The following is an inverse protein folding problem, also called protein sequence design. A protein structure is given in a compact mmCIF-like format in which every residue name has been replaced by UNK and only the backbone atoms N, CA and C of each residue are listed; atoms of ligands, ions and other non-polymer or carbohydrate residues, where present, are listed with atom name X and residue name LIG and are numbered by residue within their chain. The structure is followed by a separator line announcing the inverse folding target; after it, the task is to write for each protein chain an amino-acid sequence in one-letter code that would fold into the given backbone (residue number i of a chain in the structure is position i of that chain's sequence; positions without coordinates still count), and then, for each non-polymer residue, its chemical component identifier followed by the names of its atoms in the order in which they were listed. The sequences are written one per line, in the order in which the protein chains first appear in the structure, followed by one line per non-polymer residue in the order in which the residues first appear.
data_IF_708635537208
#
_entry.id   IF_708635537208
#
_cell.length_a   1.000
_cell.length_b   1.000
_cell.length_c   1.000
_cell.angle_alpha   90.00
_cell.angle_beta   90.00
_cell.angle_gamma   90.00
#
_symmetry.space_group_name_H-M   'P 1'
#
loop_
_entity.id
_entity.type
_entity.pdbx_description
1 polymer ?
#
# COMPACT_ATOMS: atom_id res chain seq x y z
N UNK A 1 2.98 9.44 21.88
CA UNK A 1 3.25 8.91 23.04
C UNK A 1 3.64 7.30 23.22
N UNK A 2 2.80 6.68 22.57
CA UNK A 2 3.30 4.93 22.89
C UNK A 2 4.28 4.67 21.89
N UNK A 3 4.82 5.23 20.83
CA UNK A 3 5.96 4.88 20.04
C UNK A 3 7.17 5.60 20.86
N UNK A 4 7.07 6.58 21.51
CA UNK A 4 8.02 7.51 22.34
C UNK A 4 8.68 6.62 23.61
N UNK A 5 7.55 5.77 24.18
CA UNK A 5 7.69 5.08 25.79
C UNK A 5 8.57 4.07 25.31
N UNK A 6 8.63 2.99 24.21
CA UNK A 6 9.47 2.10 23.73
C UNK A 6 9.01 0.54 24.44
N UNK A 7 7.92 0.99 25.56
CA UNK A 7 7.52 -0.23 26.82
C UNK A 7 6.75 -1.19 25.68
N UNK A 8 7.05 -2.35 25.98
CA UNK A 8 6.37 -3.98 25.66
C UNK A 8 5.26 -3.65 25.55
N UNK A 9 4.42 -2.97 26.72
CA UNK A 9 2.87 -2.69 26.53
C UNK A 9 2.34 -1.90 25.98
N UNK A 10 2.62 -1.11 25.56
CA UNK A 10 2.99 0.34 24.61
C UNK A 10 2.74 -0.55 22.89
N UNK A 11 3.28 -1.38 22.82
CA UNK A 11 3.57 -2.13 21.41
C UNK A 11 1.91 -3.34 21.33
N UNK A 12 1.64 -3.63 22.88
CA UNK A 12 0.88 -4.28 22.50
C UNK A 12 -0.99 -3.74 22.51
N UNK A 13 -0.90 -2.42 22.94
CA UNK A 13 -1.53 -1.03 22.64
C UNK A 13 -1.34 -0.88 21.73
N UNK A 14 -0.93 -0.50 20.92
CA UNK A 14 -0.95 -0.04 19.53
C UNK A 14 -1.48 -1.44 18.18
N UNK A 15 -0.87 -2.88 18.26
CA UNK A 15 -1.53 -3.76 18.16
C UNK A 15 -2.84 -4.15 18.24
N UNK A 16 -2.87 -4.10 19.10
CA UNK A 16 -4.61 -4.12 19.61
C UNK A 16 -5.27 -3.05 18.95
N UNK A 17 -5.24 -1.57 18.60
CA UNK A 17 -5.95 -0.53 17.81
C UNK A 17 -5.66 -0.82 16.55
N UNK A 18 -4.93 -1.08 16.05
CA UNK A 18 -4.88 -1.26 14.65
C UNK A 18 -5.39 -2.94 14.06
N UNK A 19 -5.18 -3.94 15.09
CA UNK A 19 -5.94 -4.81 14.81
C UNK A 19 -7.76 -4.81 15.07
N UNK A 20 -8.02 -4.24 15.53
CA UNK A 20 -9.20 -4.16 16.11
C UNK A 20 -10.01 -2.71 14.69
N UNK A 21 -8.82 -1.37 14.81
CA UNK A 21 -9.14 -0.90 13.55
C UNK A 21 -9.56 -1.48 12.17
N UNK A 22 -8.84 -1.80 12.21
CA UNK A 22 -8.27 -2.98 10.36
C UNK A 22 -9.44 -3.82 10.62
N UNK A 23 -9.68 -4.75 11.37
CA UNK A 23 -10.97 -5.42 11.25
C UNK A 23 -12.05 -4.99 11.00
N UNK A 24 -12.73 -3.38 11.58
CA UNK A 24 -13.77 -2.63 11.75
C UNK A 24 -13.82 -1.69 9.95
N UNK A 25 -12.92 -1.56 9.89
CA UNK A 25 -12.53 -0.91 8.60
C UNK A 25 -12.93 -1.58 7.16
N UNK A 26 -12.58 -3.05 7.50
CA UNK A 26 -12.75 -4.25 5.87
C UNK A 26 -14.19 -4.34 6.46
N UNK A 27 -14.90 -4.85 7.41
CA UNK A 27 -16.01 -4.65 7.37
C UNK A 27 -17.49 -4.03 7.41
N UNK A 28 -16.40 -2.64 7.45
CA UNK A 28 -17.35 -1.47 6.80
C UNK A 28 -17.27 -1.25 5.19
N UNK A 29 -15.95 -1.43 4.74
CA UNK A 29 -15.73 -1.62 3.52
C UNK A 29 -16.54 -2.32 2.56
N UNK A 30 -17.12 -3.61 3.15
CA UNK A 30 -17.32 -4.58 2.58
C UNK A 30 -18.78 -4.85 2.75
N UNK A 31 -19.51 -4.30 3.78
CA UNK A 31 -20.79 -4.31 4.37
C UNK A 31 -21.80 -3.01 4.56
N UNK A 32 -21.12 -1.86 4.72
CA UNK A 32 -21.83 -0.56 4.76
C UNK A 32 -21.98 0.26 3.58
N UNK A 33 -23.08 1.22 3.15
CA UNK A 33 -23.42 1.18 1.77
C UNK A 33 -22.01 2.79 1.79
N UNK A 34 -22.31 2.43 0.42
CA UNK A 34 -21.35 3.79 -0.14
C UNK A 34 -22.47 4.46 -1.30
N UNK A 35 -22.08 5.94 -1.67
CA UNK A 35 -22.95 6.46 -2.75
C UNK A 35 -21.80 5.59 -4.35
N UNK A 36 -22.49 5.33 -5.20
CA UNK A 36 -21.81 4.67 -6.66
C UNK A 36 -21.24 6.28 -6.80
N UNK A 37 -19.97 6.44 -7.33
CA UNK A 37 -18.81 7.22 -7.65
C UNK A 37 -19.63 8.34 -7.06
N UNK A 38 -19.22 9.39 -7.82
CA UNK A 38 -20.23 11.09 -7.03
C UNK A 38 -21.50 11.31 -7.05
N UNK A 39 -22.12 10.02 -7.39
CA UNK A 39 -23.91 9.58 -7.24
C UNK A 39 -23.77 9.38 -5.88
N UNK A 40 -24.81 10.36 -5.33
CA UNK A 40 -24.78 10.67 -4.17
C UNK A 40 -26.41 10.23 -3.62
N UNK A 41 -27.52 9.86 -4.78
CA UNK A 41 -28.64 9.60 -5.19
C UNK A 41 -28.75 7.82 -5.00
N UNK A 42 -27.68 6.78 -5.37
CA UNK A 42 -27.61 5.86 -4.91
C UNK A 42 -26.56 5.46 -4.42
N UNK A 43 -27.31 4.18 -3.22
CA UNK A 43 -26.18 3.66 -2.25
C UNK A 43 -26.46 2.60 -1.81
N UNK A 44 -25.19 1.82 -2.44
CA UNK A 44 -24.67 0.71 -2.77
C UNK A 44 -23.82 -0.27 -1.65
N UNK A 45 -23.93 -1.19 -1.35
CA UNK A 45 -23.13 -1.90 -0.31
C UNK A 45 -21.57 -2.37 -1.21
N UNK A 46 -20.80 -2.57 -0.41
CA UNK A 46 -19.32 -2.47 -1.05
C UNK A 46 -19.21 -4.15 -1.60
N UNK A 47 -19.87 -4.67 -1.26
CA UNK A 47 -19.96 -6.35 -2.03
C UNK A 47 -20.83 -6.57 -3.10
N UNK A 48 -21.98 -5.99 -3.14
CA UNK A 48 -22.47 -5.51 -4.65
C UNK A 48 -21.34 -5.88 -5.94
N UNK A 49 -22.38 -6.60 -6.53
CA UNK A 49 -21.30 -6.96 -7.67
C UNK A 49 -21.81 -5.83 -9.26
N UNK A 50 -20.73 -5.29 -9.41
CA UNK A 50 -20.61 -4.36 -10.61
C UNK A 50 -20.03 -4.71 -12.21
N UNK A 51 -20.67 -4.14 -12.62
CA UNK A 51 -20.46 -4.22 -13.93
C UNK A 51 -19.60 -2.90 -14.97
N UNK A 52 -19.61 -3.26 -16.11
CA UNK A 52 -18.90 -1.44 -17.17
C UNK A 52 -20.19 -1.06 -17.22
N UNK A 53 -21.07 -1.28 -17.42
CA UNK A 53 -22.54 -0.85 -17.63
C UNK A 53 -23.53 -0.54 -16.18
N UNK A 54 -23.06 -1.23 -14.84
CA UNK A 54 -24.20 -0.91 -13.79
C UNK A 54 -23.71 0.51 -13.07
N UNK A 55 -22.13 0.33 -12.97
CA UNK A 55 -21.46 1.54 -12.38
C UNK A 55 -21.75 2.79 -12.76
N UNK A 56 -21.84 3.65 -12.30
CA UNK A 56 -21.95 5.25 -12.55
C UNK A 56 -20.24 5.30 -13.11
N UNK A 57 -20.15 6.30 -14.40
CA UNK A 57 -18.77 6.58 -15.06
C UNK A 57 -18.13 5.43 -15.82
N UNK A 58 -18.44 3.75 -15.63
CA UNK A 58 -18.26 3.15 -16.48
C UNK A 58 -16.87 2.80 -16.97
N UNK A 59 -16.00 2.27 -17.58
CA UNK A 59 -14.87 1.76 -18.37
C UNK A 59 -14.20 3.77 -18.19
N UNK A 60 -14.89 4.65 -18.57
CA UNK A 60 -13.89 5.69 -18.31
C UNK A 60 -13.36 6.16 -17.11
N UNK A 61 -13.79 5.83 -15.68
CA UNK A 61 -13.90 6.39 -14.39
C UNK A 61 -13.12 5.30 -13.54
N UNK A 62 -13.33 4.01 -14.70
CA UNK A 62 -12.81 2.61 -13.66
C UNK A 62 -12.67 1.65 -14.61
N UNK A 63 -11.38 1.83 -15.19
CA UNK A 63 -10.98 1.59 -16.83
C UNK A 63 -10.32 -0.40 -15.68
N UNK A 64 -10.12 -0.49 -14.50
CA UNK A 64 -9.91 -1.62 -14.01
C UNK A 64 -11.10 -2.79 -14.45
N UNK A 65 -12.02 -2.43 -14.89
CA UNK A 65 -13.67 -3.09 -14.71
C UNK A 65 -13.14 -3.79 -16.25
N UNK A 66 -12.61 -3.11 -17.56
CA UNK A 66 -11.82 -4.13 -18.58
C UNK A 66 -11.12 -5.49 -18.43
N UNK A 67 -10.64 -6.00 -16.89
CA UNK A 67 -9.97 -7.08 -16.78
C UNK A 67 -11.51 -8.19 -16.71
N UNK A 68 -12.32 -8.01 -16.15
CA UNK A 68 -13.74 -8.25 -15.88
C UNK A 68 -13.83 -9.19 -17.24
N UNK A 69 -14.09 -8.10 -18.17
CA UNK A 69 -14.41 -8.46 -19.87
C UNK A 69 -12.99 -10.03 -19.80
N UNK A 70 -11.87 -9.59 -19.82
CA UNK A 70 -10.49 -10.75 -20.17
C UNK A 70 -10.95 -12.01 -19.50
N UNK A 71 -11.26 -11.79 -18.29
CA UNK A 71 -11.48 -12.60 -17.19
C UNK A 71 -12.60 -13.80 -17.83
N UNK A 72 -13.49 -13.05 -18.08
CA UNK A 72 -14.62 -14.01 -18.68
C UNK A 72 -14.68 -14.27 -20.21
N UNK A 73 -13.66 -14.49 -20.64
CA UNK A 73 -13.22 -15.10 -21.73
C UNK A 73 -12.47 -15.98 -21.87
N UNK A 74 -12.13 -16.53 -20.18
CA UNK A 74 -11.84 -17.84 -20.29
C UNK A 74 -12.81 -18.95 -20.30
N UNK A 75 -13.01 -19.83 -21.03
CA UNK A 75 -14.06 -21.14 -20.71
C UNK A 75 -14.28 -21.87 -19.37
N UNK A 76 -13.70 -21.60 -18.48
CA UNK A 76 -13.40 -22.14 -17.09
C UNK A 76 -14.34 -21.73 -15.79
N UNK A 77 -14.46 -20.50 -15.89
CA UNK A 77 -15.01 -19.46 -15.19
C UNK A 77 -15.85 -17.93 -15.29
N UNK A 78 -16.59 -18.39 -15.43
CA UNK A 78 -17.75 -16.91 -15.42
C UNK A 78 -17.97 -15.82 -14.32
N UNK A 79 -17.59 -14.91 -14.14
CA UNK A 79 -17.59 -13.83 -13.21
C UNK A 79 -18.72 -13.04 -13.31
N UNK A 80 -19.83 -12.94 -12.90
CA UNK A 80 -21.07 -11.90 -12.92
C UNK A 80 -20.46 -10.68 -12.93
N UNK A 81 -19.87 -9.80 -12.47
CA UNK A 81 -19.55 -8.83 -11.96
C UNK A 81 -18.04 -8.68 -11.00
N UNK A 82 -17.78 -7.52 -10.87
CA UNK A 82 -16.82 -7.43 -9.32
C UNK A 82 -17.25 -6.73 -8.50
N UNK A 83 -17.42 -7.33 -7.62
CA UNK A 83 -17.17 -6.24 -6.24
C UNK A 83 -17.06 -4.73 -5.90
N UNK A 84 -17.73 -4.02 -5.75
CA UNK A 84 -17.76 -2.73 -5.40
C UNK A 84 -16.27 -2.25 -4.55
N UNK A 85 -15.80 -3.18 -3.17
CA UNK A 85 -15.22 -2.89 -2.73
C UNK A 85 -13.63 -3.42 -3.32
N UNK A 86 -13.75 -4.14 -4.89
CA UNK A 86 -12.09 -4.19 -5.24
C UNK A 86 -11.99 -3.67 -5.99
N UNK A 87 -13.60 -2.60 -7.02
CA UNK A 87 -12.73 -1.51 -7.59
C UNK A 87 -12.23 -0.80 -7.12
N UNK A 88 -11.15 -0.51 -7.96
CA UNK A 88 -10.41 0.92 -7.29
C UNK A 88 -10.89 1.87 -7.71
N UNK A 89 -10.54 3.33 -6.87
CA UNK A 89 -11.48 4.35 -6.65
C UNK A 89 -12.30 4.85 -6.79
N UNK A 90 -13.04 3.43 -6.05
CA UNK A 90 -14.67 3.54 -5.08
C UNK A 90 -14.29 3.77 -3.73
N UNK A 91 -15.12 4.43 -3.16
CA UNK A 91 -15.30 4.66 -1.51
C UNK A 91 -15.11 3.37 -0.66
N UNK A 92 -16.01 2.10 -1.67
CA UNK A 92 -16.04 1.51 -0.44
C UNK A 92 -14.09 0.74 -0.62
N UNK A 93 -13.62 1.09 -1.38
CA UNK A 93 -12.18 0.05 -1.59
C UNK A 93 -11.11 0.96 -1.07
N UNK A 94 -11.55 2.24 -0.72
CA UNK A 94 -10.89 2.67 0.22
C UNK A 94 -10.68 2.31 1.68
N UNK A 95 -11.82 1.99 1.63
CA UNK A 95 -12.06 1.59 3.37
C UNK A 95 -11.46 0.07 3.51
N UNK A 96 -11.66 -0.47 2.53
CA UNK A 96 -10.98 -1.88 2.17
C UNK A 96 -9.72 -2.33 2.36
N UNK A 97 -9.46 -1.43 1.60
CA UNK A 97 -7.75 -0.99 1.51
C UNK A 97 -6.89 -0.60 2.65
N UNK A 98 -7.65 0.45 3.73
CA UNK A 98 -7.16 0.73 4.63
C UNK A 98 -7.04 0.34 5.85
N UNK A 99 -8.53 -0.76 6.02
CA UNK A 99 -8.63 -1.63 6.77
C UNK A 99 -7.77 -2.91 6.33
N UNK A 100 -7.26 -3.23 5.52
CA UNK A 100 -6.20 -4.42 4.94
C UNK A 100 -4.70 -4.02 5.27
N UNK A 101 -4.72 -2.71 4.75
CA UNK A 101 -2.99 -2.44 5.39
C UNK A 101 -2.81 -2.45 6.90
N UNK A 102 -3.96 -1.89 7.53
CA UNK A 102 -4.05 -1.76 8.91
C UNK A 102 -3.61 -3.04 10.25
N UNK A 103 -4.20 -4.32 9.14
CA UNK A 103 -4.25 -5.52 9.68
C UNK A 103 -2.78 -5.91 9.18
N UNK A 104 -2.70 -5.50 8.27
CA UNK A 104 -0.69 -6.33 7.47
C UNK A 104 0.03 -5.77 8.54
N UNK A 105 -0.09 -4.06 9.22
CA UNK A 105 0.95 -3.59 9.66
C UNK A 105 0.64 -4.68 11.31
N UNK A 106 -0.06 -4.71 11.74
CA UNK A 106 -0.50 -5.14 13.11
C UNK A 106 -0.18 -6.79 12.86
N UNK A 107 -0.41 -7.41 11.72
CA UNK A 107 0.45 -8.77 11.82
C UNK A 107 1.61 -8.71 11.92
N UNK A 108 2.67 -7.73 10.98
CA UNK A 108 4.01 -7.35 11.60
C UNK A 108 4.54 -7.29 12.64
N UNK A 109 3.61 -5.70 13.38
CA UNK A 109 3.97 -5.85 14.54
C UNK A 109 3.94 -7.01 15.69
N UNK A 110 3.03 -7.84 15.57
CA UNK A 110 3.00 -9.02 16.41
C UNK A 110 4.30 -10.19 16.23
N UNK A 111 4.30 -10.43 14.69
CA UNK A 111 5.79 -11.37 14.24
C UNK A 111 6.88 -10.61 14.71
N UNK A 112 7.51 -9.34 14.54
CA UNK A 112 8.50 -8.34 14.61
C UNK A 112 9.08 -7.89 16.31
N UNK A 113 7.90 -7.39 16.46
CA UNK A 113 8.29 -6.58 17.75
C UNK A 113 7.74 -7.68 18.81
N UNK A 114 6.17 -8.00 19.00
CA UNK A 114 6.11 -8.92 20.25
C UNK A 114 6.94 -10.37 19.83
N UNK A 115 6.71 -10.83 19.00
CA UNK A 115 7.69 -12.56 18.83
C UNK A 115 8.89 -12.62 18.62
N UNK A 116 9.17 -11.48 18.28
CA UNK A 116 11.04 -10.93 17.71
C UNK A 116 11.64 -12.49 16.92
N UNK A 117 10.81 -12.90 15.86
CA UNK A 117 11.17 -13.88 15.12
C UNK A 117 12.30 -12.95 14.36
N UNK A 118 13.75 -12.95 13.99
CA UNK A 118 14.61 -12.43 13.18
C UNK A 118 15.00 -13.75 12.39
N UNK A 119 14.15 -14.31 11.13
CA UNK A 119 14.34 -14.53 10.08
C UNK A 119 15.38 -13.83 9.07
N UNK A 120 16.35 -14.23 8.21
CA UNK A 120 16.84 -13.21 6.81
C UNK A 120 15.80 -12.65 6.47
N UNK A 121 14.77 -13.09 5.93
CA UNK A 121 13.73 -12.50 5.25
C UNK A 121 12.96 -11.02 6.38
N UNK A 122 12.78 -11.30 7.64
CA UNK A 122 12.06 -10.58 8.25
C UNK A 122 13.45 -9.14 8.39
N UNK A 123 14.86 -9.98 8.39
CA UNK A 123 16.07 -8.70 8.57
C UNK A 123 15.85 -7.84 7.26
N UNK A 124 15.82 -8.71 6.12
CA UNK A 124 15.71 -7.75 4.68
C UNK A 124 14.48 -6.96 4.78
N UNK A 125 13.67 -7.10 5.41
CA UNK A 125 11.68 -6.27 4.58
C UNK A 125 12.41 -5.04 6.35
N UNK A 126 13.05 -5.47 7.35
CA UNK A 126 13.39 -4.18 8.30
C UNK A 126 14.29 -3.35 7.80
N UNK A 127 15.23 -3.88 6.79
CA UNK A 127 16.30 -2.86 5.74
C UNK A 127 15.52 -1.82 4.56
N UNK A 128 14.56 -2.75 4.13
CA UNK A 128 13.94 -1.86 2.81
C UNK A 128 13.07 -0.95 4.15
N UNK A 129 12.32 -1.34 4.56
CA UNK A 129 11.41 -0.49 6.06
C UNK A 129 11.98 0.94 6.03
N UNK A 130 13.14 0.76 6.38
CA UNK A 130 14.18 1.93 6.86
C UNK A 130 14.07 2.91 5.72
N UNK A 131 14.31 2.31 4.41
CA UNK A 131 15.10 3.55 3.48
C UNK A 131 13.44 3.29 2.26
N UNK A 132 12.61 2.75 3.02
CA UNK A 132 11.19 2.98 1.96
C UNK A 132 10.61 4.07 1.54
N UNK A 133 10.88 5.58 1.96
CA UNK A 133 10.32 6.51 1.67
C UNK A 133 11.51 7.15 0.57
N UNK A 134 12.92 6.98 0.30
CA UNK A 134 13.71 6.93 -0.52
C UNK A 134 14.14 6.37 -1.49
N UNK A 135 13.08 4.75 -1.34
CA UNK A 135 12.90 3.36 -2.58
C UNK A 135 11.68 4.10 -3.08
N UNK A 136 10.54 4.89 -2.54
CA UNK A 136 9.25 5.37 -2.89
C UNK A 136 9.66 6.68 -4.09
N UNK A 137 10.48 7.22 -3.13
CA UNK A 137 10.67 8.73 -4.25
C UNK A 137 11.56 8.10 -5.15
N UNK A 138 12.62 7.80 -5.27
CA UNK A 138 13.06 7.23 -6.91
C UNK A 138 12.65 6.56 -7.60
N UNK A 139 11.53 5.68 -7.14
CA UNK A 139 10.70 4.66 -8.12
C UNK A 139 9.68 5.43 -8.80
N UNK A 140 9.01 6.61 -7.90
CA UNK A 140 8.09 7.50 -8.53
C UNK A 140 8.61 8.30 -9.61
N UNK A 141 10.29 8.67 -9.88
CA UNK A 141 10.81 9.39 -10.55
C UNK A 141 11.42 8.72 -11.88
N UNK A 142 11.40 7.33 -11.82
CA UNK A 142 11.65 6.35 -12.28
C UNK A 142 10.70 6.14 -13.35
N UNK A 143 9.27 5.82 -12.53
CA UNK A 143 8.13 5.77 -13.22
C UNK A 143 7.38 6.16 -14.45
N UNK A 144 7.66 7.19 -15.30
CA UNK A 144 7.78 8.07 -16.37
C UNK A 144 8.62 7.83 -17.93
N UNK A 145 9.72 7.03 -17.13
CA UNK A 145 10.80 6.32 -18.28
C UNK A 145 10.28 5.44 -19.04
N UNK A 146 9.50 4.73 -17.58
CA UNK A 146 9.02 3.01 -18.52
C UNK A 146 7.11 2.64 -18.98
N UNK A 147 6.78 3.79 -18.86
CA UNK A 147 5.00 4.21 -19.74
C UNK A 147 4.93 3.68 -20.73
N UNK A 148 4.11 2.51 -21.26
CA UNK A 148 3.01 1.76 -22.25
C UNK A 148 5.09 1.45 -22.96
N UNK A 149 6.20 1.00 -22.50
CA UNK A 149 7.14 1.06 -23.79
C UNK A 149 7.26 -0.67 -23.70
N UNK A 150 6.72 -1.74 -22.85
CA UNK A 150 6.96 -2.68 -23.04
C UNK A 150 6.33 -3.67 -23.16
N UNK A 151 6.42 -4.82 -24.60
CA UNK A 151 4.63 -6.14 -24.12
C UNK A 151 4.99 -6.78 -22.87
N UNK A 152 3.72 -7.36 -22.64
CA UNK A 152 3.45 -8.26 -20.99
C UNK A 152 4.67 -9.04 -21.04
N UNK A 153 5.16 -9.86 -21.83
CA UNK A 153 6.47 -10.57 -21.22
C UNK A 153 7.48 -9.87 -20.49
N UNK A 154 7.95 -8.79 -21.45
CA UNK A 154 9.33 -8.53 -21.87
C UNK A 154 8.97 -7.32 -20.52
N UNK A 155 7.86 -7.03 -20.30
CA UNK A 155 7.51 -6.38 -18.47
C UNK A 155 7.66 -7.19 -17.62
N UNK A 156 7.30 -8.41 -17.30
CA UNK A 156 7.98 -9.39 -16.22
C UNK A 156 9.40 -9.11 -15.84
N UNK A 157 10.10 -9.26 -17.04
CA UNK A 157 11.64 -9.56 -17.12
C UNK A 157 12.26 -8.41 -16.66
N UNK A 158 12.09 -7.53 -17.52
CA UNK A 158 12.23 -5.96 -16.77
C UNK A 158 11.54 -5.54 -15.66
N UNK A 159 10.70 -5.74 -15.10
CA UNK A 159 10.50 -5.30 -13.58
C UNK A 159 10.71 -6.30 -12.62
N UNK A 160 11.56 -7.44 -12.47
CA UNK A 160 12.11 -8.40 -11.74
C UNK A 160 13.36 -7.87 -11.80
N UNK A 161 13.78 -7.29 -13.24
CA UNK A 161 15.29 -7.02 -13.14
C UNK A 161 15.58 -5.07 -12.34
N UNK A 162 14.39 -5.01 -12.48
CA UNK A 162 14.02 -3.42 -11.97
C UNK A 162 13.89 -3.09 -10.59
N UNK A 163 13.16 -4.23 -9.70
CA UNK A 163 13.40 -4.52 -8.53
C UNK A 163 14.56 -4.62 -7.95
N UNK A 164 15.54 -6.00 -8.79
CA UNK A 164 17.05 -5.93 -8.39
C UNK A 164 17.80 -4.98 -8.22
N UNK A 165 18.18 -4.01 -9.37
CA UNK A 165 18.53 -2.78 -9.56
C UNK A 165 18.30 -2.22 -8.56
N UNK A 166 17.19 -1.46 -8.02
CA UNK A 166 16.90 -0.89 -6.89
C UNK A 166 17.22 -1.48 -5.90
N UNK A 167 16.84 -2.71 -5.69
CA UNK A 167 17.65 -3.11 -4.01
C UNK A 167 19.22 -2.65 -3.77
N UNK A 168 20.01 -3.28 -5.44
CA UNK A 168 21.23 -2.99 -4.63
C UNK A 168 21.68 -1.78 -5.34
N UNK A 169 20.94 -0.97 -5.57
CA UNK A 169 21.39 0.60 -6.11
C UNK A 169 21.31 1.04 -4.54
N UNK A 170 20.06 0.85 -3.90
CA UNK A 170 19.76 1.32 -2.65
C UNK A 170 20.49 0.90 -1.56
N UNK A 171 20.90 -0.76 -1.39
CA UNK A 171 22.06 -0.90 -1.02
C UNK A 171 23.58 -0.21 -0.87
N UNK A 172 24.10 -0.31 -2.10
CA UNK A 172 24.74 0.52 -2.08
C UNK A 172 25.18 2.13 -1.62
N UNK A 173 23.79 3.06 -1.79
CA UNK A 173 23.61 4.21 -1.38
C UNK A 173 23.18 4.67 0.14
N UNK A 174 22.99 3.43 1.14
CA UNK A 174 22.94 3.58 2.07
C UNK A 174 24.06 2.96 2.75
N UNK A 175 24.53 1.85 2.32
CA UNK A 175 26.24 1.69 2.75
C UNK A 175 26.91 2.42 2.76
N UNK A 176 27.72 2.97 1.49
CA UNK A 176 28.85 3.58 1.29
C UNK A 176 28.57 5.27 1.17
N UNK A 177 27.72 5.46 0.69
CA UNK A 177 27.33 7.15 0.58
C UNK A 177 26.69 7.61 2.31
N UNK A 178 26.66 6.53 2.56
CA UNK A 178 25.80 6.76 4.86
C UNK A 178 24.25 7.30 4.16
N UNK A 179 23.90 7.26 3.13
CA UNK A 179 22.39 7.64 2.59
C UNK A 179 22.07 9.70 2.46
N UNK A 180 23.70 10.36 2.13
CA UNK A 180 23.78 12.13 1.84
C UNK A 180 22.83 12.11 0.67
N UNK A 181 21.83 12.99 0.85
CA UNK A 181 20.80 13.43 0.19
C UNK A 181 19.59 12.42 -0.14
N UNK A 182 19.46 11.49 0.70
CA UNK A 182 18.45 10.86 0.71
C UNK A 182 17.67 11.53 1.65
N UNK A 183 16.18 11.17 1.40
CA UNK A 183 14.69 11.94 2.28
C UNK A 183 14.80 12.03 3.31
N UNK A 184 15.51 10.58 4.28
CA UNK A 184 15.42 10.50 5.78
C UNK A 184 16.71 11.59 5.97
N UNK A 185 17.66 11.09 5.23
CA UNK A 185 19.04 12.51 5.74
C UNK A 185 18.46 13.50 5.56
N UNK A 186 17.35 14.19 4.61
CA UNK A 186 16.98 15.51 4.88
C UNK A 186 16.25 15.53 5.93
N UNK A 187 15.29 14.59 6.25
CA UNK A 187 14.21 14.63 7.81
C UNK A 187 15.54 15.03 8.47
N UNK A 188 16.32 14.27 8.95
CA UNK A 188 17.25 14.47 10.27
C UNK A 188 17.64 15.41 10.51
N UNK A 189 18.57 16.48 8.74
CA UNK A 189 19.19 17.40 9.05
C UNK A 189 17.88 18.47 9.62
N UNK A 190 16.93 18.61 9.03
CA UNK A 190 16.21 19.72 9.31
C UNK A 190 15.57 19.67 10.64
N UNK A 191 15.46 18.17 11.45
CA UNK A 191 15.11 17.93 12.62
C UNK A 191 16.08 18.78 13.60
N UNK A 192 17.64 18.39 13.28
CA UNK A 192 18.30 19.14 13.47
C UNK A 192 18.65 20.59 13.94
N UNK A 193 18.17 20.91 12.89
CA UNK A 193 17.61 22.78 13.11
C UNK A 193 16.74 23.27 13.55
N UNK A 194 15.65 22.73 13.83
CA UNK A 194 14.13 22.87 14.74
C UNK A 194 14.73 22.88 15.97
N UNK A 195 15.34 21.51 16.38
CA UNK A 195 15.68 21.05 18.03
C UNK A 195 16.97 22.39 18.71
N UNK A 196 17.53 23.28 17.57
CA UNK A 196 18.39 24.15 17.59
C UNK A 196 17.64 25.43 17.66
N UNK A 197 16.85 25.78 17.34
CA UNK A 197 15.86 26.90 17.86
C UNK A 197 14.97 26.35 18.91
N UNK A 198 14.94 25.40 19.49
CA UNK A 198 13.99 25.47 20.11
C UNK A 198 14.84 25.56 22.21
N UNK A 199 16.25 25.79 21.81
CA UNK A 199 17.28 25.91 22.92
C UNK A 199 17.21 27.34 23.55
N UNK A 200 16.32 28.22 22.62
CA UNK A 200 16.40 29.45 22.84
C UNK A 200 14.86 30.28 23.87
#
# INVERSE_FOLDING_TARGET
EAMNKGTKDAYIGLFRIFLVWGIIFILVGIFAFFPDGLNLAIWEPGWQLETPNTVVGGISEYPHLVNLGYANQQDFFHLSGMPNFLIRGTSANMFYNQGAALLIIAIFFYLIDIKNKSNNITNMLIYFGKTSLSLFLIHFLFLPLFFRQFNIPFFLIVSLSYIGFFGVFMYIWMEYFKGVGSPEWMMIQIGRVGQKSGEA
#
